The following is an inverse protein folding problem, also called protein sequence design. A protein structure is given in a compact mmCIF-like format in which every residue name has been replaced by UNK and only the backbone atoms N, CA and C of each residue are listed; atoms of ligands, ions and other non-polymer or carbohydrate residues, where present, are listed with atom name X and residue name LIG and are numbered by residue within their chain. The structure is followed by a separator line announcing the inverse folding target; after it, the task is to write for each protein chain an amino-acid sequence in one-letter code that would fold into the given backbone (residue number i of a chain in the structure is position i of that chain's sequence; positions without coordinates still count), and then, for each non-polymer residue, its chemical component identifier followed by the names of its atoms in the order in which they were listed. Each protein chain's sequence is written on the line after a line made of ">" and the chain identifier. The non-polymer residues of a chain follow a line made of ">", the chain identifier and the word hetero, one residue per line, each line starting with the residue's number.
data_IF_421955640123
#
_entry.id   IF_421955640123
#
_cell.length_a   1.000
_cell.length_b   1.000
_cell.length_c   1.000
_cell.angle_alpha   90.00
_cell.angle_beta   90.00
_cell.angle_gamma   90.00
#
_symmetry.space_group_name_H-M   'P 1'
#
loop_
_entity.id
_entity.type
_entity.pdbx_description
1 polymer ?
#
# COMPACT_ATOMS: atom_id res chain seq x y z
N UNK A 1 -13.24 10.86 -9.09
CA UNK A 1 -13.35 9.79 -8.33
C UNK A 1 -13.42 10.03 -6.64
N UNK A 2 -12.52 11.06 -6.39
CA UNK A 2 -12.83 11.25 -4.47
C UNK A 2 -14.39 11.11 -4.45
N UNK A 3 -15.25 11.92 -5.35
CA UNK A 3 -16.78 11.65 -4.69
C UNK A 3 -17.22 10.49 -4.24
N UNK A 4 -17.47 9.48 -5.21
CA UNK A 4 -17.53 8.05 -5.73
C UNK A 4 -16.97 7.42 -4.58
N UNK A 5 -15.34 7.87 -4.31
CA UNK A 5 -15.21 6.88 -3.01
C UNK A 5 -15.34 7.54 -1.43
N UNK A 6 -15.30 8.77 -1.19
CA UNK A 6 -16.47 9.20 -0.16
C UNK A 6 -17.79 8.51 -0.37
N UNK A 7 -18.82 8.28 -1.37
CA UNK A 7 -20.48 8.01 -1.29
C UNK A 7 -19.63 6.34 -0.86
N UNK A 8 -19.07 5.53 -1.32
CA UNK A 8 -19.20 4.25 -1.12
C UNK A 8 -18.77 4.03 0.48
N UNK A 9 -17.73 5.03 0.69
CA UNK A 9 -17.35 4.71 2.46
C UNK A 9 -18.48 5.18 3.27
N UNK A 10 -18.92 6.34 3.30
CA UNK A 10 -19.95 6.35 3.49
C UNK A 10 -21.60 4.86 3.64
N UNK A 11 -21.51 4.34 2.23
CA UNK A 11 -22.64 3.40 2.81
C UNK A 11 -22.04 1.90 2.90
N UNK A 12 -20.53 2.17 3.05
CA UNK A 12 -20.01 0.74 4.15
C UNK A 12 -20.07 1.00 5.42
N UNK A 13 -19.83 2.42 5.61
CA UNK A 13 -20.16 2.74 7.11
C UNK A 13 -21.40 3.01 7.75
N UNK A 14 -22.30 3.37 6.83
CA UNK A 14 -23.81 2.88 7.40
C UNK A 14 -24.63 1.31 7.18
N UNK A 15 -23.83 0.76 6.69
CA UNK A 15 -24.59 -0.63 6.42
C UNK A 15 -23.71 -1.69 7.65
N UNK A 16 -22.63 -1.04 8.02
CA UNK A 16 -22.23 -1.21 9.62
C UNK A 16 -22.17 -0.90 10.27
N UNK A 17 -22.60 0.12 10.36
CA UNK A 17 -23.35 0.76 12.10
C UNK A 17 -24.73 -0.34 12.10
N UNK A 18 -25.77 0.26 10.70
CA UNK A 18 -26.87 -0.67 10.73
C UNK A 18 -26.39 -2.09 11.00
N UNK A 19 -25.80 -2.89 10.79
CA UNK A 19 -25.40 -4.26 11.13
C UNK A 19 -25.48 -4.24 12.60
N UNK A 20 -24.03 -3.58 13.33
CA UNK A 20 -24.10 -4.10 14.56
C UNK A 20 -25.38 -3.82 15.43
N UNK A 21 -26.23 -2.07 14.95
CA UNK A 21 -27.42 -2.10 15.98
C UNK A 21 -28.41 -3.17 15.67
N UNK A 22 -28.43 -3.78 14.75
CA UNK A 22 -28.97 -4.59 14.27
C UNK A 22 -28.53 -6.38 15.23
N UNK A 23 -27.79 -6.38 14.99
CA UNK A 23 -26.58 -7.71 15.95
C UNK A 23 -26.67 -6.83 17.43
N UNK A 24 -27.17 -6.16 18.04
CA UNK A 24 -27.00 -5.49 19.73
C UNK A 24 -27.69 -6.95 20.33
N UNK A 25 -27.88 -8.11 20.23
CA UNK A 25 -27.46 -9.40 21.49
C UNK A 25 -26.70 -9.40 21.91
N UNK A 26 -26.17 -9.52 23.13
CA UNK A 26 -25.48 -9.84 24.55
C UNK A 26 -25.36 -10.97 23.95
N UNK A 27 -24.54 -11.82 23.62
CA UNK A 27 -24.43 -13.29 23.64
C UNK A 27 -22.88 -13.45 24.59
N UNK A 28 -23.33 -14.44 25.62
CA UNK A 28 -22.00 -15.31 26.64
C UNK A 28 -21.02 -15.50 26.13
N UNK A 29 -19.92 -15.32 25.57
CA UNK A 29 -18.55 -15.81 25.60
C UNK A 29 -17.95 -16.87 26.52
N UNK A 30 -17.75 -17.91 26.33
CA UNK A 30 -17.07 -18.95 27.37
C UNK A 30 -15.33 -18.45 27.29
N UNK A 31 -14.54 -17.70 28.00
CA UNK A 31 -13.54 -17.76 27.64
C UNK A 31 -12.39 -18.90 28.33
N UNK A 32 -13.08 -19.30 29.46
CA UNK A 32 -11.83 -20.16 30.24
C UNK A 32 -13.04 -20.95 31.08
N UNK A 33 -12.83 -22.34 31.22
CA UNK A 33 -13.54 -22.91 32.60
C UNK A 33 -12.37 -23.13 33.70
N UNK A 34 -13.19 -22.62 34.60
CA UNK A 34 -12.32 -22.13 35.81
C UNK A 34 -13.57 -23.40 37.08
N UNK A 35 -12.53 -23.46 37.97
CA UNK A 35 -12.99 -24.14 39.53
C UNK A 35 -15.09 -24.54 39.39
N UNK A 36 -15.31 -23.03 39.35
CA UNK A 36 -16.73 -22.94 40.05
C UNK A 36 -17.37 -22.51 38.67
N UNK A 37 -16.80 -22.32 37.65
CA UNK A 37 -18.08 -22.01 36.57
C UNK A 37 -16.70 -22.22 35.29
N UNK A 38 -17.38 -20.94 34.13
CA UNK A 38 -16.90 -20.81 33.09
C UNK A 38 -16.46 -19.15 33.27
N UNK A 39 -15.65 -18.25 32.75
CA UNK A 39 -15.16 -16.85 32.73
C UNK A 39 -16.38 -16.23 31.55
N UNK A 40 -17.68 -16.00 31.90
CA UNK A 40 -18.04 -15.69 30.81
C UNK A 40 -18.13 -13.70 30.64
N UNK A 41 -18.22 -13.81 28.81
CA UNK A 41 -18.28 -12.15 29.05
C UNK A 41 -19.18 -12.15 27.78
N UNK A 42 -19.76 -11.37 28.46
CA UNK A 42 -20.92 -10.40 27.75
C UNK A 42 -20.87 -10.15 26.74
N UNK A 43 -20.48 -9.89 25.37
CA UNK A 43 -20.08 -9.00 24.24
C UNK A 43 -21.61 -8.79 23.08
N UNK A 44 -21.90 -7.97 22.33
CA UNK A 44 -22.45 -8.10 21.57
C UNK A 44 -22.26 -8.54 20.27
N UNK A 45 -23.09 -9.17 19.84
CA UNK A 45 -22.46 -9.78 18.70
C UNK A 45 -22.16 -9.57 17.50
N UNK A 46 -22.94 -8.19 16.84
CA UNK A 46 -22.33 -7.57 15.92
C UNK A 46 -21.40 -6.94 16.35
N UNK A 47 -20.22 -6.54 17.00
CA UNK A 47 -19.11 -6.12 17.79
C UNK A 47 -17.77 -7.58 17.32
N UNK A 48 -18.49 -8.31 17.33
CA UNK A 48 -17.50 -9.53 17.39
C UNK A 48 -17.32 -10.21 16.30
N UNK A 49 -18.29 -10.09 15.08
CA UNK A 49 -18.79 -10.64 14.23
C UNK A 49 -17.92 -9.14 12.93
N UNK A 50 -18.14 -7.92 13.62
CA UNK A 50 -16.94 -7.06 12.92
C UNK A 50 -15.73 -7.04 12.79
N UNK A 51 -15.42 -7.06 13.96
CA UNK A 51 -14.11 -7.81 14.33
C UNK A 51 -13.18 -8.83 13.67
N UNK A 52 -13.97 -9.75 13.32
CA UNK A 52 -13.17 -10.79 12.59
C UNK A 52 -13.76 -10.95 11.12
N UNK A 53 -14.90 -10.03 10.80
CA UNK A 53 -14.93 -9.31 9.45
C UNK A 53 -13.69 -8.43 9.24
N UNK A 54 -13.34 -7.47 9.85
CA UNK A 54 -12.43 -6.65 9.80
C UNK A 54 -10.71 -7.52 9.68
N UNK A 55 -10.57 -8.14 10.38
CA UNK A 55 -9.38 -9.10 10.69
C UNK A 55 -9.32 -10.21 9.46
N UNK A 56 -10.45 -10.74 9.01
CA UNK A 56 -9.85 -11.37 7.08
C UNK A 56 -9.98 -10.05 6.50
N UNK A 57 -10.80 -9.23 6.58
CA UNK A 57 -10.33 -8.22 5.40
C UNK A 57 -8.88 -7.50 5.30
N UNK A 58 -8.32 -7.39 6.63
CA UNK A 58 -6.83 -6.73 6.63
C UNK A 58 -5.61 -7.55 5.82
N UNK A 59 -5.65 -8.56 6.03
CA UNK A 59 -4.59 -9.37 4.71
C UNK A 59 -5.04 -9.42 3.02
N UNK A 60 -6.02 -9.40 3.04
CA UNK A 60 -6.85 -9.15 1.82
C UNK A 60 -6.55 -7.40 0.97
N UNK A 61 -6.74 -6.54 1.70
CA UNK A 61 -6.86 -5.38 1.68
C UNK A 61 -4.88 -4.74 1.83
N UNK A 62 -4.16 -5.74 2.45
CA UNK A 62 -2.49 -5.46 2.12
C UNK A 62 -2.10 -6.07 1.29
N UNK A 63 -3.00 -7.12 0.71
CA UNK A 63 -2.46 -7.82 -0.72
C UNK A 63 -2.89 -6.87 -1.89
N UNK A 64 -3.52 -6.12 -2.06
CA UNK A 64 -4.07 -5.36 -3.31
C UNK A 64 -3.33 -4.19 -3.20
N UNK A 65 -3.20 -3.80 -1.63
CA UNK A 65 -2.21 -2.32 -1.35
C UNK A 65 -0.73 -2.70 -1.78
N UNK A 66 -0.17 -3.68 -1.59
CA UNK A 66 1.09 -4.22 -2.10
C UNK A 66 1.79 -4.39 -3.69
N UNK A 67 0.32 -5.14 -4.32
CA UNK A 67 0.60 -5.28 -5.66
C UNK A 67 0.49 -4.29 -6.37
N UNK A 68 -0.97 -2.94 -6.30
CA UNK A 68 -0.51 -1.74 -6.33
C UNK A 68 0.91 -0.82 -6.53
N UNK A 69 0.82 -1.20 -5.19
CA UNK A 69 2.74 -0.21 -4.78
C UNK A 69 3.70 -1.14 -6.01
N UNK A 70 3.60 -2.08 -6.14
CA UNK A 70 4.67 -3.13 -7.20
C UNK A 70 4.45 -2.41 -8.09
N UNK A 71 3.05 -2.40 -8.83
CA UNK A 71 3.01 -1.92 -10.15
C UNK A 71 3.59 -0.45 -10.55
N UNK A 72 2.85 0.53 -9.69
CA UNK A 72 3.65 1.77 -9.33
C UNK A 72 5.17 1.99 -9.54
N UNK A 73 5.93 1.26 -8.89
CA UNK A 73 7.21 1.17 -8.96
C UNK A 73 8.00 1.00 -10.33
N UNK A 74 7.16 -0.35 -11.18
CA UNK A 74 7.34 -1.02 -12.10
C UNK A 74 7.46 0.01 -13.39
N UNK A 75 6.31 0.95 -13.52
CA UNK A 75 6.15 2.27 -14.30
C UNK A 75 6.67 3.31 -14.06
N UNK A 76 7.30 3.36 -13.08
CA UNK A 76 8.06 4.41 -12.94
C UNK A 76 9.67 4.37 -13.11
N UNK A 77 10.23 2.86 -13.21
CA UNK A 77 11.42 2.43 -12.98
C UNK A 77 10.86 2.46 -14.98
N UNK A 78 10.62 2.12 -15.35
CA UNK A 78 10.25 2.08 -17.06
C UNK A 78 10.04 3.80 -17.57
N UNK A 79 9.22 4.50 -17.08
CA UNK A 79 9.50 5.93 -17.16
C UNK A 79 11.14 6.51 -17.29
N UNK A 80 11.60 6.60 -16.06
CA UNK A 80 12.69 6.75 -15.99
C UNK A 80 13.71 6.01 -17.21
N UNK A 81 14.11 4.62 -17.39
CA UNK A 81 14.42 4.12 -18.54
C UNK A 81 14.35 5.04 -19.26
N UNK A 82 13.33 5.28 -20.06
CA UNK A 82 13.25 6.04 -21.28
C UNK A 82 13.48 6.95 -21.22
N UNK A 83 12.39 8.50 -19.95
CA UNK A 83 13.44 9.65 -19.94
C UNK A 83 15.13 9.09 -20.16
N UNK A 84 15.73 8.43 -19.58
CA UNK A 84 16.88 8.74 -20.22
C UNK A 84 17.64 8.09 -21.22
N UNK A 85 17.22 7.12 -21.50
CA UNK A 85 17.41 6.62 -23.12
C UNK A 85 16.96 7.83 -24.30
N UNK A 86 16.11 8.81 -24.38
CA UNK A 86 15.73 10.18 -24.78
C UNK A 86 16.36 11.18 -24.45
N UNK A 87 17.20 11.28 -23.42
CA UNK A 87 18.35 12.69 -22.90
C UNK A 87 19.15 11.83 -23.65
N UNK A 88 19.99 13.00 -24.93
CA UNK A 88 20.92 12.94 -25.72
C UNK A 88 22.12 12.76 -24.75
N UNK A 89 22.91 12.02 -24.45
CA UNK A 89 24.34 12.16 -23.90
C UNK A 89 25.17 13.76 -24.18
N UNK A 90 25.46 14.71 -23.44
CA UNK A 90 25.95 15.70 -24.16
C UNK A 90 27.35 14.76 -24.06
N UNK A 91 28.11 14.28 -25.12
CA UNK A 91 29.38 13.43 -25.15
C UNK A 91 30.67 14.66 -24.47
N UNK A 92 31.61 14.82 -23.85
CA UNK A 92 32.37 15.45 -23.15
C UNK A 92 33.29 15.88 -24.46
N UNK A 93 33.38 16.72 -24.84
CA UNK A 93 33.80 17.09 -26.15
C UNK A 93 35.33 17.21 -25.20
N UNK A 94 36.01 16.12 -25.61
CA UNK A 94 37.36 16.03 -24.93
C UNK A 94 38.05 16.51 -26.35
N UNK A 95 38.76 17.90 -26.04
CA UNK A 95 39.76 18.86 -26.18
C UNK A 95 40.74 17.85 -27.43
N UNK A 96 41.01 17.90 -28.60
CA UNK A 96 41.89 17.47 -29.82
C UNK A 96 42.81 18.32 -29.53
N UNK A 97 42.26 19.65 -28.71
CA UNK A 97 43.49 20.48 -29.01
C UNK A 97 44.60 20.03 -27.93
N UNK A 98 44.55 19.59 -26.97
CA UNK A 98 45.97 18.81 -25.62
C UNK A 98 46.87 18.33 -26.94
N UNK A 99 46.45 17.09 -27.90
CA UNK A 99 47.54 16.65 -28.34
C UNK A 99 48.19 16.95 -29.33
N UNK A 100 47.65 18.15 -30.54
CA UNK A 100 47.93 19.00 -31.01
C UNK A 100 49.21 20.31 -30.50
N UNK A 101 48.78 20.11 -29.50
CA UNK A 101 49.71 20.89 -29.05
C UNK A 101 51.69 20.09 -28.39
N UNK A 102 51.32 19.10 -27.67
CA UNK A 102 52.31 18.20 -27.57
C UNK A 102 52.93 18.10 -28.71
N UNK A 103 52.50 17.74 -29.83
CA UNK A 103 53.34 16.86 -30.81
C UNK A 103 54.01 18.21 -31.68
N UNK A 104 53.62 19.66 -32.10
CA UNK A 104 54.29 20.68 -31.96
C UNK A 104 55.46 21.46 -30.99
N UNK A 105 55.72 21.19 -30.26
CA UNK A 105 56.70 21.35 -28.88
C UNK A 105 57.69 20.17 -28.65
N UNK A 106 57.03 18.92 -29.23
CA UNK A 106 58.26 17.67 -29.59
C UNK A 106 58.96 17.53 -30.73
N UNK A 107 58.68 18.44 -31.85
CA UNK A 107 59.03 18.57 -33.26
C UNK A 107 60.58 18.84 -32.55
N UNK A 108 61.25 18.20 -32.63
CA UNK A 108 63.33 18.27 -32.65
C UNK A 108 63.25 16.62 -32.36
#
# INVERSE_FOLDING_TARGET
>A
MQIVRTVLWIAITAILVAFIAMNWVKAPVNIWPLEDGYLHFEWPVGVIALVFFLLGFVPLWLLHRASMWRMQRRVHSLENSVRAASTPSAAPMATTEDVATEEREQGI
#
